data_IF_434796971351
#
_entry.id   IF_434796971351
#
_cell.length_a   1.000
_cell.length_b   1.000
_cell.length_c   1.000
_cell.angle_alpha   90.00
_cell.angle_beta   90.00
_cell.angle_gamma   90.00
#
_symmetry.space_group_name_H-M   'P 1'
#
loop_
_entity.id
_entity.type
_entity.pdbx_description
1 polymer ?
#
# COMPACT_ATOMS: atom_id res chain seq x y z
N UNK A 1 -37.41 25.69 -8.66
CA UNK A 1 -36.95 24.48 -7.90
C UNK A 1 -35.45 24.39 -8.10
N UNK A 2 -34.60 25.18 -6.86
CA UNK A 2 -32.93 25.14 -7.13
C UNK A 2 -33.17 23.02 -6.48
N UNK A 3 -32.54 22.24 -7.60
CA UNK A 3 -32.10 21.23 -6.76
C UNK A 3 -30.86 21.43 -6.14
N UNK A 4 -30.72 22.33 -5.04
CA UNK A 4 -29.15 21.54 -4.15
C UNK A 4 -29.03 20.23 -4.22
N UNK A 5 -27.35 20.51 -5.10
CA UNK A 5 -27.12 18.64 -5.32
C UNK A 5 -26.62 18.45 -4.24
N UNK A 6 -27.75 17.91 -3.63
CA UNK A 6 -26.96 17.35 -2.06
C UNK A 6 -25.29 16.49 -2.01
N UNK A 7 -24.68 16.68 -1.63
CA UNK A 7 -23.38 16.47 -1.67
C UNK A 7 -23.67 14.92 -0.33
N UNK A 8 -23.33 13.66 -1.92
CA UNK A 8 -22.95 12.06 -0.93
C UNK A 8 -22.41 12.16 0.06
N UNK A 9 -22.82 11.49 1.11
CA UNK A 9 -21.59 10.96 2.26
C UNK A 9 -21.12 9.38 2.14
N UNK A 10 -19.77 9.57 1.83
CA UNK A 10 -19.13 8.19 1.98
C UNK A 10 -18.66 8.24 3.41
N UNK A 11 -18.77 6.58 3.90
CA UNK A 11 -17.87 6.36 4.68
C UNK A 11 -17.33 5.73 4.56
N UNK A 12 -15.55 5.74 4.96
CA UNK A 12 -14.12 4.66 4.62
C UNK A 12 -13.87 4.53 5.61
N UNK A 13 -14.06 2.67 5.99
CA UNK A 13 -13.18 1.96 6.79
C UNK A 13 -12.48 1.13 6.72
N UNK A 14 -10.99 1.57 6.75
CA UNK A 14 -9.78 0.79 6.30
C UNK A 14 -9.22 -0.20 7.71
N UNK A 15 -8.41 -1.16 7.26
CA UNK A 15 -8.05 -1.64 8.14
C UNK A 15 -6.65 -0.91 9.06
N UNK A 16 -6.57 -1.21 10.63
CA UNK A 16 -6.16 -0.51 11.80
C UNK A 16 -4.31 -0.42 11.34
N UNK A 17 -3.90 -0.60 10.69
CA UNK A 17 -2.35 -0.82 9.80
C UNK A 17 -1.81 0.84 9.00
N UNK A 18 -0.96 1.36 9.04
CA UNK A 18 -0.78 2.54 8.10
C UNK A 18 -0.59 2.51 6.66
N UNK A 19 -0.49 0.94 6.62
CA UNK A 19 -0.26 0.69 5.18
C UNK A 19 -1.86 0.53 4.39
N UNK A 20 -3.02 0.22 5.25
CA UNK A 20 -4.44 0.55 4.45
C UNK A 20 -4.97 1.78 4.78
N UNK A 21 -4.54 2.80 6.09
CA UNK A 21 -4.83 4.18 6.80
C UNK A 21 -4.37 5.15 5.22
N UNK A 22 -3.53 4.59 4.93
CA UNK A 22 -2.86 6.09 3.51
C UNK A 22 -3.16 6.12 2.60
N UNK A 23 -3.76 4.82 2.06
CA UNK A 23 -4.79 4.71 0.65
C UNK A 23 -5.80 5.17 0.32
N UNK A 24 -6.16 4.94 2.03
CA UNK A 24 -8.15 5.25 2.43
C UNK A 24 -7.92 6.85 2.57
N UNK A 25 -6.96 7.60 3.28
CA UNK A 25 -7.17 8.88 2.98
C UNK A 25 -6.66 9.26 2.05
N UNK A 26 -5.99 8.98 1.17
CA UNK A 26 -5.88 9.18 -0.24
C UNK A 26 -7.02 9.30 -1.47
N UNK A 27 -7.66 7.94 -1.05
CA UNK A 27 -9.09 7.98 -1.63
C UNK A 27 -10.32 8.82 -0.94
N UNK A 28 -10.52 9.37 0.27
CA UNK A 28 -10.89 10.34 0.35
C UNK A 28 -10.91 11.35 0.04
N UNK A 29 -9.50 11.97 -0.03
CA UNK A 29 -9.29 13.44 -0.50
C UNK A 29 -9.76 13.72 -2.23
N UNK A 30 -9.15 12.20 -2.80
CA UNK A 30 -9.84 12.30 -4.29
C UNK A 30 -11.52 12.49 -4.54
N UNK A 31 -12.58 11.51 -3.67
CA UNK A 31 -13.56 11.44 -3.44
C UNK A 31 -14.04 12.86 -2.98
N UNK A 32 -13.70 13.50 -1.98
CA UNK A 32 -13.75 14.83 -1.86
C UNK A 32 -13.84 15.86 -2.81
N UNK A 33 -12.84 15.98 -3.59
CA UNK A 33 -12.21 16.49 -4.93
C UNK A 33 -13.53 16.45 -5.55
N UNK A 34 -14.55 15.33 -5.98
CA UNK A 34 -15.16 15.18 -6.51
C UNK A 34 -16.48 14.81 -5.77
N UNK A 35 -16.85 15.96 -4.92
CA UNK A 35 -18.13 16.28 -3.72
C UNK A 35 -18.53 15.39 -3.43
N UNK A 36 -18.08 14.36 -2.71
CA UNK A 36 -18.30 14.04 -1.55
C UNK A 36 -18.10 14.43 -0.14
N UNK A 37 -18.72 14.20 0.85
CA UNK A 37 -18.61 14.03 2.09
C UNK A 37 -18.59 13.04 2.90
N UNK A 38 -17.08 13.01 3.53
CA UNK A 38 -16.06 11.90 3.83
C UNK A 38 -16.13 11.77 5.38
N UNK A 39 -17.09 10.64 5.86
CA UNK A 39 -16.64 10.24 7.05
C UNK A 39 -15.38 8.99 7.58
N UNK A 40 -14.25 9.02 7.95
CA UNK A 40 -13.32 8.56 7.62
C UNK A 40 -12.98 7.48 9.33
N UNK A 41 -13.25 6.88 8.91
CA UNK A 41 -13.77 5.85 10.60
C UNK A 41 -12.16 4.83 11.28
N UNK A 42 -12.23 5.39 12.34
CA UNK A 42 -10.48 4.30 12.67
C UNK A 42 -10.88 4.72 14.18
N UNK A 43 -10.13 4.05 14.76
CA UNK A 43 -9.66 4.38 16.52
C UNK A 43 -8.65 5.10 16.98
N UNK A 44 -8.48 5.83 18.34
CA UNK A 44 -8.27 7.32 18.50
C UNK A 44 -6.89 7.20 17.92
N UNK A 45 -6.02 6.21 18.46
CA UNK A 45 -4.59 6.44 18.11
C UNK A 45 -4.03 6.52 16.44
N UNK A 46 -5.60 6.04 15.66
CA UNK A 46 -4.97 5.92 14.14
C UNK A 46 -5.41 7.53 13.62
N UNK A 47 -6.55 8.06 14.35
CA UNK A 47 -7.13 9.01 14.44
C UNK A 47 -6.37 10.44 14.43
N UNK A 48 -5.49 10.23 15.32
CA UNK A 48 -4.48 11.25 16.15
C UNK A 48 -3.30 10.78 14.88
N UNK A 49 -2.92 10.09 14.14
CA UNK A 49 -2.08 9.81 13.14
C UNK A 49 -2.47 10.99 11.64
N UNK A 50 -4.03 10.43 11.44
CA UNK A 50 -4.34 11.07 10.67
C UNK A 50 -4.88 12.33 10.14
N UNK A 51 -5.52 13.05 11.47
CA UNK A 51 -5.61 14.40 11.66
C UNK A 51 -4.43 14.81 11.05
N UNK A 52 -3.34 14.46 11.41
CA UNK A 52 -1.97 15.27 11.14
C UNK A 52 -1.84 15.49 9.69
N UNK A 53 -2.46 14.69 9.04
CA UNK A 53 -2.07 14.35 7.22
C UNK A 53 -3.29 14.81 6.65
N UNK A 54 -4.37 15.04 7.10
CA UNK A 54 -5.26 15.98 6.94
C UNK A 54 -4.95 17.84 5.88
N UNK A 55 -4.95 18.16 4.76
CA UNK A 55 -4.42 19.65 4.25
C UNK A 55 -5.59 20.22 4.74
N UNK A 56 -5.63 21.28 5.36
CA UNK A 56 -6.33 22.32 5.44
C UNK A 56 -7.39 22.26 4.80
N UNK A 57 -7.37 22.31 3.51
CA UNK A 57 -8.64 22.58 1.99
C UNK A 57 -9.66 21.52 2.51
N UNK A 58 -9.06 20.34 3.27
CA UNK A 58 -10.08 19.16 3.11
C UNK A 58 -10.74 19.08 4.76
N UNK A 59 -10.28 19.94 5.51
CA UNK A 59 -11.03 19.99 6.76
C UNK A 59 -12.46 20.15 7.21
N UNK A 60 -12.78 20.68 5.59
CA UNK A 60 -14.79 20.82 6.22
C UNK A 60 -15.40 19.98 5.04
N UNK A 61 -14.73 18.89 4.67
CA UNK A 61 -15.57 17.65 3.26
C UNK A 61 -15.02 16.33 3.96
N UNK A 62 -13.52 16.44 4.66
CA UNK A 62 -13.00 15.05 5.75
C UNK A 62 -13.38 15.00 6.99
N UNK A 63 -14.50 14.92 7.60
CA UNK A 63 -14.62 14.46 9.10
C UNK A 63 -13.98 13.14 9.48
N UNK A 64 -13.47 12.92 10.95
CA UNK A 64 -12.80 11.91 11.28
C UNK A 64 -14.24 11.40 12.55
N UNK A 65 -14.43 10.04 12.26
CA UNK A 65 -15.25 8.94 13.37
C UNK A 65 -14.38 8.23 14.05
N UNK A 66 -14.75 8.13 15.44
CA UNK A 66 -13.80 7.07 16.34
C UNK A 66 -14.88 6.14 16.58
N UNK A 67 -13.64 4.77 15.79
CA UNK A 67 -14.53 3.33 16.65
C UNK A 67 -13.63 2.98 18.00
N UNK A 68 -14.66 2.42 18.79
CA UNK A 68 -14.02 2.42 20.15
C UNK A 68 -14.00 0.56 20.40
N UNK A 69 -12.65 0.22 20.12
CA UNK A 69 -12.53 -1.32 20.04
C UNK A 69 -12.54 -1.39 21.53
N UNK A 70 -12.67 -2.89 21.76
CA UNK A 70 -13.32 -3.25 23.71
C UNK A 70 -11.55 -3.68 24.03
N UNK A 71 -11.34 -3.38 25.34
CA UNK A 71 -10.39 -3.58 25.75
C UNK A 71 -9.51 -4.48 26.19
N UNK A 72 -8.98 -5.10 26.18
CA UNK A 72 -8.09 -6.19 26.97
C UNK A 72 -6.97 -5.86 27.67
N UNK A 73 -6.56 -6.72 28.30
CA UNK A 73 -5.47 -6.79 28.97
C UNK A 73 -4.14 -6.40 28.26
N UNK A 74 -3.97 -7.38 27.85
CA UNK A 74 -2.91 -7.17 26.58
C UNK A 74 -3.18 -5.88 25.08
N UNK A 75 -3.78 -5.67 25.04
CA UNK A 75 -4.25 -4.85 24.33
C UNK A 75 -5.13 -3.50 24.65
N UNK A 76 -4.16 -2.90 25.45
CA UNK A 76 -4.34 -1.78 25.74
C UNK A 76 -5.20 -0.46 24.67
N UNK A 77 -5.66 0.57 24.79
CA UNK A 77 -5.86 1.75 23.50
C UNK A 77 -4.49 2.01 22.80
N UNK A 78 -3.20 1.78 23.25
CA UNK A 78 -2.00 2.56 22.57
C UNK A 78 -1.56 1.16 21.56
N UNK A 79 -2.08 0.61 21.51
CA UNK A 79 -2.46 -0.97 20.71
C UNK A 79 -3.23 -1.08 19.57
N UNK A 80 -4.08 -0.64 20.03
CA UNK A 80 -5.40 -0.42 18.63
C UNK A 80 -5.04 -0.09 17.48
N UNK A 81 -3.81 -0.32 16.93
CA UNK A 81 -3.16 0.00 15.81
C UNK A 81 -1.98 -1.11 15.41
N UNK A 82 -1.60 -1.57 14.27
CA UNK A 82 -0.60 -2.24 13.61
C UNK A 82 0.62 -1.66 14.17
N UNK A 83 0.45 -0.32 14.04
CA UNK A 83 2.31 0.26 14.30
C UNK A 83 2.75 0.21 15.85
N UNK A 84 3.98 -0.35 15.73
CA UNK A 84 4.22 -0.66 16.90
C UNK A 84 3.46 -1.59 17.64
N UNK A 85 2.94 -3.01 17.25
CA UNK A 85 2.35 -3.69 18.10
C UNK A 85 3.23 -4.87 17.46
N UNK A 86 3.56 -5.63 19.26
CA UNK A 86 4.05 -6.95 18.67
C UNK A 86 3.54 -8.10 18.24
N UNK A 87 4.38 -9.00 17.47
CA UNK A 87 3.27 -9.51 16.21
C UNK A 87 2.74 -10.48 16.88
N UNK A 88 2.81 -11.23 17.70
CA UNK A 88 1.93 -11.89 18.81
C UNK A 88 0.52 -11.81 19.04
N UNK A 89 0.28 -10.36 19.24
CA UNK A 89 -0.90 -9.25 19.96
C UNK A 89 -1.83 -9.13 18.21
N UNK A 90 -1.30 -9.43 16.99
CA UNK A 90 -2.00 -9.15 15.50
C UNK A 90 -3.53 -9.79 16.19
N UNK A 91 -3.26 -10.97 16.32
CA UNK A 91 -4.78 -12.02 16.27
C UNK A 91 -5.32 -11.46 17.24
N UNK A 92 -4.83 -11.12 18.60
CA UNK A 92 -5.94 -10.07 19.45
C UNK A 92 -7.15 -8.69 19.34
N UNK A 93 -5.52 -8.39 18.29
CA UNK A 93 -6.35 -6.80 17.28
C UNK A 93 -7.48 -6.67 16.15
N UNK A 94 -6.86 -8.30 15.80
CA UNK A 94 -7.92 -8.54 14.63
C UNK A 94 -9.48 -9.27 15.60
N UNK A 95 -9.34 -9.92 16.34
CA UNK A 95 -10.44 -10.15 17.28
C UNK A 95 -11.39 -8.91 18.06
N UNK A 96 -10.19 -8.17 18.82
CA UNK A 96 -10.83 -6.90 18.87
C UNK A 96 -12.20 -6.01 18.22
N UNK A 97 -11.28 -5.75 16.91
CA UNK A 97 -11.86 -5.33 15.62
C UNK A 97 -13.54 -5.87 15.29
N UNK A 98 -13.54 -7.59 15.44
CA UNK A 98 -14.33 -8.33 14.97
C UNK A 98 -15.21 -7.90 15.86
N UNK A 99 -14.81 -7.57 17.53
CA UNK A 99 -16.01 -7.61 18.71
C UNK A 99 -16.12 -5.99 18.53
N UNK A 100 -15.92 -5.30 17.63
CA UNK A 100 -16.48 -3.89 17.18
C UNK A 100 -17.62 -3.94 16.38
N UNK A 101 -18.32 -4.97 16.18
CA UNK A 101 -19.29 -5.17 15.22
C UNK A 101 -21.00 -4.09 16.15
N UNK A 102 -20.92 -4.16 17.21
CA UNK A 102 -22.11 -3.54 17.42
C UNK A 102 -21.79 -1.90 17.22
N UNK A 103 -20.49 -1.52 17.88
CA UNK A 103 -20.61 -0.03 17.78
C UNK A 103 -19.92 0.76 16.25
N UNK A 104 -19.69 -0.29 15.49
CA UNK A 104 -20.08 0.40 14.16
C UNK A 104 -21.68 0.41 13.45
N UNK A 105 -21.99 -0.65 13.85
CA UNK A 105 -23.66 -0.73 13.55
C UNK A 105 -24.12 0.33 14.24
N UNK A 106 -23.84 0.94 15.31
CA UNK A 106 -24.49 2.15 16.16
C UNK A 106 -24.33 3.63 15.25
N UNK A 107 -22.82 3.27 14.97
CA UNK A 107 -22.40 4.59 14.20
C UNK A 107 -22.71 4.67 13.03
N UNK A 108 -22.87 3.54 12.13
CA UNK A 108 -23.50 3.70 11.10
C UNK A 108 -25.00 3.74 10.78
N UNK A 109 -25.83 3.50 11.79
CA UNK A 109 -27.31 3.66 12.13
C UNK A 109 -27.38 5.27 12.70
N UNK A 110 -26.73 6.13 12.92
CA UNK A 110 -27.17 7.16 13.49
C UNK A 110 -26.26 8.06 12.47
N UNK A 111 -25.20 8.08 11.71
CA UNK A 111 -24.73 8.93 10.53
C UNK A 111 -25.39 8.53 9.21
N UNK A 112 -25.93 7.63 9.12
CA UNK A 112 -26.77 7.11 8.09
C UNK A 112 -25.75 7.93 6.40
N UNK A 113 -24.65 6.97 6.04
CA UNK A 113 -23.98 7.36 5.17
C UNK A 113 -24.61 7.22 3.91
N UNK A 114 -24.51 7.64 3.20
CA UNK A 114 -24.72 7.24 1.54
C UNK A 114 -24.23 5.90 0.79
N UNK A 115 -22.89 5.40 1.31
CA UNK A 115 -22.24 4.44 0.63
C UNK A 115 -21.54 4.25 1.82
N UNK A 116 -20.99 3.40 1.98
CA UNK A 116 -19.77 2.58 2.85
C UNK A 116 -18.31 1.60 2.16
N UNK A 117 -17.45 2.55 1.97
CA UNK A 117 -16.43 1.69 1.21
C UNK A 117 -15.79 1.37 2.51
N UNK A 118 -15.12 -0.11 2.08
CA UNK A 118 -14.22 -0.43 3.79
C UNK A 118 -13.11 -1.69 3.29
N UNK A 119 -12.53 -1.96 3.93
CA UNK A 119 -11.39 -2.64 3.36
C UNK A 119 -11.90 -4.05 3.38
N UNK A 120 -10.58 -4.72 2.84
CA UNK A 120 -11.02 -6.31 2.09
C UNK A 120 -10.77 -7.15 3.50
N UNK A 121 -10.50 -6.93 4.41
CA UNK A 121 -9.61 -6.90 5.82
C UNK A 121 -11.05 -7.22 6.66
N UNK A 122 -11.89 -6.42 6.42
CA UNK A 122 -13.26 -6.37 7.52
C UNK A 122 -14.61 -6.99 6.35
N UNK A 123 -14.48 -8.07 5.75
CA UNK A 123 -15.54 -8.67 4.72
C UNK A 123 -16.66 -8.65 5.59
N UNK A 124 -17.44 -8.83 7.15
CA UNK A 124 -18.12 -8.99 8.06
C UNK A 124 -18.79 -7.52 8.09
N UNK A 125 -18.23 -6.18 7.64
CA UNK A 125 -19.06 -5.21 7.35
C UNK A 125 -20.21 -5.34 5.87
N UNK A 126 -19.60 -6.08 5.62
CA UNK A 126 -21.29 -6.23 4.38
C UNK A 126 -22.38 -6.71 4.94
N UNK A 127 -22.15 -7.82 5.90
CA UNK A 127 -23.66 -7.80 7.07
C UNK A 127 -24.15 -6.45 7.34
N UNK A 128 -23.49 -5.74 7.99
CA UNK A 128 -23.96 -4.43 8.63
C UNK A 128 -24.98 -3.78 7.81
N UNK A 129 -23.36 -3.21 6.32
CA UNK A 129 -24.59 -2.55 5.71
C UNK A 129 -25.37 -2.98 5.08
N UNK A 130 -25.52 -4.40 5.05
CA UNK A 130 -26.95 -5.18 4.18
C UNK A 130 -27.86 -4.94 5.34
N UNK A 131 -27.79 -5.01 6.50
CA UNK A 131 -29.01 -5.00 7.76
C UNK A 131 -29.01 -3.65 7.48
N UNK A 132 -28.58 -2.42 7.42
CA UNK A 132 -28.91 -0.99 7.31
C UNK A 132 -28.89 -0.38 5.92
N UNK A 133 -29.33 -1.39 4.94
CA UNK A 133 -29.91 -1.24 3.26
C UNK A 133 -28.81 -0.02 3.15
N UNK A 134 -27.03 0.17 3.45
CA UNK A 134 -26.32 1.14 3.11
C UNK A 134 -25.81 0.51 1.77
N UNK A 135 -25.96 0.95 0.48
CA UNK A 135 -24.73 0.76 -0.77
C UNK A 135 -23.50 0.19 -0.18
N UNK A 136 -22.92 -0.67 -0.51
CA UNK A 136 -21.43 -0.94 0.17
C UNK A 136 -20.59 -1.23 -1.57
N UNK A 137 -19.16 -0.87 -1.34
CA UNK A 137 -18.04 -1.28 -1.91
C UNK A 137 -16.76 -1.65 -0.99
N UNK A 138 -16.06 -2.69 -1.70
CA UNK A 138 -14.96 -3.70 -0.75
C UNK A 138 -13.82 -2.13 -1.41
N UNK A 139 -12.36 -2.39 -0.54
CA UNK A 139 -11.60 -1.58 -1.50
C UNK A 139 -10.40 -2.45 -0.88
N UNK A 140 -9.70 -3.05 -2.14
CA UNK A 140 -8.33 -3.59 -2.40
C UNK A 140 -7.14 -2.24 -2.29
N UNK A 141 -6.65 -2.61 -1.16
CA UNK A 141 -5.23 -1.34 -1.09
C UNK A 141 -3.72 -1.68 -2.17
N UNK A 142 -3.96 -3.19 -2.55
CA UNK A 142 -2.87 -3.21 -3.31
C UNK A 142 -2.78 -3.54 -4.75
N UNK A 143 -2.52 -3.97 -5.60
CA UNK A 143 -2.38 -4.34 -7.26
C UNK A 143 -3.49 -5.79 -7.49
N UNK A 144 -3.56 -5.66 -8.54
CA UNK A 144 -4.50 -6.79 -8.83
C UNK A 144 -3.70 -8.11 -9.28
N UNK A 145 -2.92 -7.86 -9.82
CA UNK A 145 -1.91 -8.74 -10.13
C UNK A 145 -1.67 -10.02 -8.89
N UNK A 146 -1.44 -8.84 -7.83
CA UNK A 146 -1.12 -9.78 -6.53
C UNK A 146 -2.43 -10.56 -6.03
N UNK A 147 -3.30 -10.01 -5.90
CA UNK A 147 -4.69 -10.16 -5.74
C UNK A 147 -5.43 -11.56 -6.40
N UNK A 148 -5.02 -11.34 -7.92
CA UNK A 148 -5.45 -12.54 -8.58
C UNK A 148 -4.93 -14.10 -8.63
N UNK A 149 -3.21 -13.83 -8.10
CA UNK A 149 -2.27 -14.62 -8.24
C UNK A 149 -3.13 -15.58 -6.38
N UNK A 150 -3.06 -14.72 -5.07
CA UNK A 150 -3.74 -15.63 -4.23
C UNK A 150 -4.80 -16.09 -4.46
N UNK A 151 -5.66 -15.29 -4.98
CA UNK A 151 -7.12 -15.88 -5.18
C UNK A 151 -7.41 -16.83 -5.93
N UNK A 152 -6.08 -17.30 -7.14
CA UNK A 152 -5.65 -18.41 -7.66
C UNK A 152 -5.23 -19.89 -6.82
N UNK A 153 -4.34 -19.26 -5.92
CA UNK A 153 -3.49 -19.76 -5.55
C UNK A 153 -4.63 -20.60 -4.52
N UNK A 154 -5.62 -20.13 -4.05
CA UNK A 154 -6.30 -20.65 -2.76
C UNK A 154 -7.72 -21.05 -3.41
N UNK A 155 -8.22 -21.05 -4.59
CA UNK A 155 -9.56 -21.31 -5.55
C UNK A 155 -9.41 -22.54 -6.44
N UNK A 156 -8.16 -22.63 -7.03
CA UNK A 156 -7.64 -23.72 -8.17
C UNK A 156 -6.38 -24.37 -7.92
N UNK A 157 -6.60 -24.79 -6.53
CA UNK A 157 -5.79 -25.88 -6.06
C UNK A 157 -4.98 -26.82 -7.05
N UNK A 158 -4.10 -26.68 -7.20
CA UNK A 158 -3.28 -28.11 -8.65
C UNK A 158 -3.26 -27.06 -9.60
N UNK A 159 -3.85 -26.15 -10.20
CA UNK A 159 -4.00 -25.29 -11.30
C UNK A 159 -2.62 -24.45 -11.52
N UNK A 160 -2.08 -24.29 -12.68
CA UNK A 160 -0.98 -23.67 -12.59
C UNK A 160 -1.82 -21.70 -13.18
N UNK A 161 -0.85 -20.94 -12.44
CA UNK A 161 -1.57 -19.73 -12.87
C UNK A 161 -1.52 -18.99 -14.33
N UNK A 162 -2.37 -18.54 -14.97
CA UNK A 162 -2.40 -18.39 -16.33
C UNK A 162 -1.61 -17.25 -16.73
N UNK A 163 -0.63 -16.74 -15.93
CA UNK A 163 0.25 -15.80 -16.27
C UNK A 163 1.68 -15.95 -16.03
N UNK A 164 2.58 -16.39 -16.29
CA UNK A 164 3.78 -17.00 -16.17
C UNK A 164 4.94 -16.30 -15.70
N UNK A 165 4.49 -14.78 -16.57
CA UNK A 165 5.94 -14.13 -16.33
C UNK A 165 5.93 -13.11 -14.47
N UNK A 166 4.38 -13.88 -13.83
CA UNK A 166 4.08 -13.56 -12.23
C UNK A 166 4.70 -14.60 -11.78
N UNK A 167 5.99 -15.79 -12.19
CA UNK A 167 6.16 -17.08 -11.73
C UNK A 167 7.13 -16.50 -9.80
N UNK A 168 6.33 -16.96 -8.99
CA UNK A 168 6.87 -17.12 -7.94
C UNK A 168 8.49 -18.22 -7.87
N UNK A 169 9.19 -17.59 -6.87
CA UNK A 169 9.92 -18.90 -6.71
C UNK A 169 10.03 -19.91 -5.55
N UNK A 170 10.02 -21.33 -5.70
CA UNK A 170 9.54 -22.16 -4.87
C UNK A 170 9.45 -21.97 -2.99
N UNK A 171 10.44 -21.57 -2.69
CA UNK A 171 10.90 -20.81 -1.82
C UNK A 171 9.42 -19.69 -0.83
N UNK A 172 9.32 -18.97 -2.29
CA UNK A 172 8.72 -17.81 -2.36
C UNK A 172 6.60 -18.35 -2.04
N UNK A 173 6.74 -19.51 -2.96
CA UNK A 173 5.32 -19.87 -3.19
C UNK A 173 5.12 -20.49 -1.57
N UNK A 174 6.16 -21.20 -0.98
CA UNK A 174 6.34 -22.06 0.33
C UNK A 174 5.70 -21.15 1.38
N UNK A 175 6.72 -20.08 1.29
CA UNK A 175 6.20 -18.99 2.11
C UNK A 175 4.92 -18.11 2.53
N UNK A 176 4.31 -17.83 0.95
CA UNK A 176 3.33 -17.79 0.78
C UNK A 176 1.63 -18.66 1.10
N UNK A 177 2.25 -20.12 0.84
CA UNK A 177 1.09 -20.99 1.30
C UNK A 177 1.22 -20.73 2.92
N UNK A 178 2.25 -20.98 3.71
CA UNK A 178 2.51 -20.85 5.03
C UNK A 178 1.64 -19.87 5.46
N UNK A 179 1.57 -18.48 5.11
CA UNK A 179 0.84 -17.37 5.44
C UNK A 179 -0.43 -17.67 5.25
N UNK A 180 -1.08 -18.36 4.05
CA UNK A 180 -2.11 -18.92 3.97
C UNK A 180 -3.16 -19.45 5.16
N UNK A 181 -2.60 -20.80 5.31
CA UNK A 181 -2.62 -21.57 6.11
C UNK A 181 -2.44 -21.36 7.40
N UNK A 182 -1.28 -19.89 7.98
CA UNK A 182 -1.53 -19.27 9.23
C UNK A 182 -2.88 -18.65 9.43
N UNK A 183 -3.11 -18.11 8.52
CA UNK A 183 -4.73 -17.22 8.53
C UNK A 183 -5.71 -17.76 8.99
N UNK A 184 -5.96 -19.35 8.16
CA UNK A 184 -6.89 -20.31 8.59
C UNK A 184 -6.87 -20.81 9.83
N UNK A 185 -5.56 -21.16 10.04
CA UNK A 185 -5.60 -22.17 11.90
C UNK A 185 -6.20 -20.70 12.97
N UNK A 186 -6.18 -19.51 12.70
CA UNK A 186 -6.16 -18.65 13.54
C UNK A 186 -7.73 -18.21 12.92
N UNK A 187 -8.41 -18.33 12.16
CA UNK A 187 -9.99 -18.07 11.65
C UNK A 187 -10.73 -19.26 12.49
N UNK A 188 -9.41 -20.75 12.55
CA UNK A 188 -10.35 -21.88 13.03
C UNK A 188 -10.39 -22.12 14.67
N UNK A 189 -10.30 -21.16 15.21
CA UNK A 189 -9.98 -20.93 16.79
C UNK A 189 -11.71 -20.88 17.13
N UNK A 190 -11.98 -22.33 17.57
CA UNK A 190 -13.73 -22.69 17.61
C UNK A 190 -14.53 -22.34 18.28
N UNK A 191 -14.74 -20.82 18.78
CA UNK A 191 -16.04 -20.56 19.27
C UNK A 191 -15.90 -19.12 18.02
N UNK A 192 -15.45 -19.10 17.12
CA UNK A 192 -15.63 -18.24 16.04
C UNK A 192 -15.98 -19.03 14.85
N UNK A 193 -17.45 -19.52 14.94
CA UNK A 193 -17.33 -19.88 13.37
C UNK A 193 -17.46 -19.07 12.68
N UNK A 194 -16.66 -19.32 11.27
CA UNK A 194 -16.76 -18.62 9.94
C UNK A 194 -18.02 -18.72 9.57
N UNK A 195 -19.21 -17.26 10.20
CA UNK A 195 -19.47 -16.62 9.35
C UNK A 195 -18.81 -16.55 8.05
N UNK A 196 -18.77 -17.41 7.23
CA UNK A 196 -18.30 -16.99 5.97
C UNK A 196 -19.31 -15.89 4.97
N UNK A 197 -19.41 -14.81 5.41
CA UNK A 197 -19.95 -13.65 4.92
C UNK A 197 -19.08 -13.42 3.71
N UNK A 198 -19.27 -14.09 2.38
CA UNK A 198 -19.59 -14.50 1.27
C UNK A 198 -19.77 -13.06 0.65
N UNK A 199 -18.82 -12.76 0.01
CA UNK A 199 -18.81 -11.19 -1.25
C UNK A 199 -19.34 -11.35 -1.99
N UNK A 200 -20.89 -10.13 -2.00
CA UNK A 200 -22.04 -10.14 -2.67
C UNK A 200 -22.13 -10.50 -4.15
N UNK A 201 -22.85 -11.45 -4.48
CA UNK A 201 -23.11 -12.01 -5.68
C UNK A 201 -23.08 -10.87 -6.72
N UNK A 202 -22.99 -9.48 -6.48
CA UNK A 202 -23.16 -8.59 -7.46
C UNK A 202 -22.46 -6.93 -7.06
N UNK A 203 -21.01 -7.64 -6.18
CA UNK A 203 -20.14 -6.45 -5.39
C UNK A 203 -19.56 -5.73 -6.05
N UNK A 204 -19.26 -4.44 -5.47
CA UNK A 204 -17.79 -3.68 -6.10
C UNK A 204 -16.76 -4.11 -5.32
N UNK A 205 -15.71 -3.83 -5.95
CA UNK A 205 -14.30 -4.01 -5.12
C UNK A 205 -13.59 -2.73 -6.33
N UNK A 206 -13.19 -1.48 -5.27
CA UNK A 206 -12.41 -0.89 -5.59
C UNK A 206 -10.90 -1.51 -5.72
N UNK A 207 -9.99 -1.33 -6.75
CA UNK A 207 -8.55 -1.36 -6.75
C UNK A 207 -7.49 -0.43 -6.75
N UNK A 208 -7.05 -0.04 -6.10
CA UNK A 208 -5.53 0.94 -6.23
C UNK A 208 -4.85 1.01 -7.53
N UNK A 209 -5.40 0.49 -8.60
CA UNK A 209 -4.56 0.61 -9.85
C UNK A 209 -5.10 1.60 -11.08
N UNK A 210 -4.50 1.15 -12.36
CA UNK A 210 -5.36 1.24 -13.43
C UNK A 210 -4.82 0.17 -14.67
N UNK A 211 -6.16 0.09 -15.27
CA UNK A 211 -5.71 -1.07 -16.28
C UNK A 211 -4.66 -0.96 -17.45
N UNK A 212 -4.30 0.44 -17.40
CA UNK A 212 -2.89 0.56 -18.37
C UNK A 212 -1.65 -0.44 -17.27
N UNK A 213 -2.15 -0.50 -16.01
CA UNK A 213 -0.53 -1.23 -15.32
C UNK A 213 -1.01 -2.63 -15.65
N UNK A 214 -2.40 -3.18 -14.93
CA UNK A 214 -2.97 -4.21 -14.84
C UNK A 214 -4.35 -5.12 -14.94
N UNK A 215 -4.63 -4.46 -16.47
CA UNK A 215 -6.01 -4.60 -16.86
C UNK A 215 -6.38 -6.33 -16.74
N UNK A 216 -4.98 -6.79 -17.63
CA UNK A 216 -5.48 -8.60 -17.87
C UNK A 216 -5.98 -9.19 -16.63
N UNK A 217 -5.04 -8.58 -15.48
CA UNK A 217 -5.20 -9.04 -14.08
C UNK A 217 -6.34 -9.06 -12.96
N UNK A 218 -6.65 -7.63 -13.85
CA UNK A 218 -8.07 -7.36 -13.07
C UNK A 218 -9.44 -8.28 -13.78
N UNK A 219 -8.84 -8.09 -15.19
CA UNK A 219 -9.70 -8.87 -15.93
C UNK A 219 -10.10 -10.42 -14.97
N UNK A 220 -9.03 -11.01 -15.24
CA UNK A 220 -8.62 -12.11 -14.69
C UNK A 220 -9.58 -12.44 -13.21
N UNK A 221 -9.05 -11.42 -12.28
CA UNK A 221 -9.55 -11.37 -11.02
C UNK A 221 -11.30 -11.08 -11.39
N UNK A 222 -11.76 -10.55 -11.52
CA UNK A 222 -13.12 -10.42 -12.00
C UNK A 222 -14.14 -11.81 -12.02
N UNK A 223 -13.29 -12.30 -13.18
CA UNK A 223 -13.68 -13.86 -13.51
C UNK A 223 -13.72 -14.26 -12.22
N UNK A 224 -12.77 -15.18 -11.55
CA UNK A 224 -12.00 -15.67 -10.88
C UNK A 224 -13.39 -15.70 -8.98
N UNK A 225 -13.22 -14.51 -9.05
CA UNK A 225 -14.37 -13.93 -8.23
C UNK A 225 -15.63 -13.50 -8.31
N UNK A 226 -16.12 -13.30 -9.41
CA UNK A 226 -17.52 -12.80 -9.99
C UNK A 226 -17.68 -12.03 -9.44
N UNK A 227 -16.75 -10.31 -9.11
CA UNK A 227 -16.99 -9.43 -8.88
C UNK A 227 -16.80 -8.27 -9.89
N UNK A 228 -17.64 -7.03 -10.05
CA UNK A 228 -16.89 -6.00 -10.62
C UNK A 228 -15.70 -5.36 -10.03
N UNK A 229 -14.26 -5.14 -10.49
CA UNK A 229 -13.30 -4.53 -10.25
C UNK A 229 -13.45 -3.40 -10.96
N UNK A 230 -13.38 -2.05 -9.98
CA UNK A 230 -13.27 -1.03 -10.27
C UNK A 230 -11.90 -0.30 -9.97
N UNK A 231 -11.00 0.20 -11.23
CA UNK A 231 -9.57 0.71 -10.48
C UNK A 231 -10.14 2.13 -10.29
N UNK A 232 -9.37 2.92 -8.66
CA UNK A 232 -9.66 4.25 -8.85
C UNK A 232 -8.65 5.13 -9.13
N UNK A 233 -7.59 4.45 -10.03
CA UNK A 233 -6.01 5.09 -10.04
C UNK A 233 -4.55 4.56 -9.15
N UNK A 234 -3.84 5.43 -9.36
CA UNK A 234 -2.98 5.44 -8.12
C UNK A 234 -3.15 6.11 -7.06
N UNK A 235 -2.54 5.43 -5.72
CA UNK A 235 -3.20 6.75 -4.54
C UNK A 235 -1.76 7.11 -4.25
N UNK A 236 -1.01 8.26 -4.53
CA UNK A 236 0.41 9.11 -4.66
C UNK A 236 -0.28 10.19 -3.90
N UNK A 237 0.60 10.42 -2.49
CA UNK A 237 0.79 11.42 -1.62
C UNK A 237 1.27 12.70 -2.58
N UNK A 238 0.77 13.49 -2.36
CA UNK A 238 0.99 14.66 -2.83
C UNK A 238 2.57 15.31 -2.17
N UNK A 239 3.74 15.58 -2.66
CA UNK A 239 4.73 16.03 -2.26
C UNK A 239 4.56 17.20 -1.66
N UNK A 240 4.13 18.16 -2.15
CA UNK A 240 3.78 19.28 -1.40
C UNK A 240 3.06 19.61 -0.27
N UNK A 241 2.31 18.41 -0.13
CA UNK A 241 1.52 18.60 1.19
C UNK A 241 2.15 17.86 2.44
N UNK A 242 3.27 17.32 2.01
CA UNK A 242 4.33 16.72 3.26
C UNK A 242 4.68 18.34 3.48
N UNK A 243 4.82 18.84 4.71
CA UNK A 243 5.18 20.24 5.15
C UNK A 243 6.09 20.34 6.20
N UNK A 244 7.09 19.22 5.87
CA UNK A 244 8.39 18.86 6.55
C UNK A 244 9.35 18.76 5.52
N UNK A 245 9.78 19.27 4.94
CA UNK A 245 11.13 18.76 3.93
C UNK A 245 12.33 19.07 4.86
N UNK A 246 13.33 18.18 4.69
CA UNK A 246 14.58 18.17 5.79
C UNK A 246 15.35 18.79 4.76
N UNK A 247 15.54 19.78 5.18
CA UNK A 247 16.08 20.84 4.04
C UNK A 247 17.78 20.35 3.55
N UNK A 248 18.44 19.59 4.47
CA UNK A 248 19.79 18.93 4.49
C UNK A 248 19.53 17.76 3.86
N UNK A 249 18.63 17.01 3.40
CA UNK A 249 18.72 15.95 2.40
C UNK A 249 18.36 16.99 1.04
N UNK A 250 17.42 17.24 0.94
CA UNK A 250 17.35 18.10 -0.57
C UNK A 250 18.79 19.50 -0.53
N UNK A 251 19.30 20.03 0.16
CA UNK A 251 20.81 20.88 -0.12
C UNK A 251 21.65 19.45 -0.23
N UNK A 252 21.44 18.14 -0.21
CA UNK A 252 22.60 17.09 -0.37
C UNK A 252 22.69 16.92 -1.38
N UNK A 253 21.15 16.61 -1.95
CA UNK A 253 20.55 16.64 -3.26
C UNK A 253 20.82 17.39 -4.81
N UNK A 254 21.00 18.48 -4.36
CA UNK A 254 21.18 19.55 -4.85
C UNK A 254 22.89 19.42 -5.17
N UNK A 255 23.56 18.90 -4.42
CA UNK A 255 25.06 19.14 -4.90
C UNK A 255 25.38 18.07 -5.94
N UNK A 256 24.51 17.19 -5.94
CA UNK A 256 24.99 15.91 -6.90
C UNK A 256 23.95 15.97 -8.10
N UNK A 257 25.25 15.12 -9.08
CA UNK A 257 24.61 15.55 -10.78
C UNK A 257 23.12 14.67 -10.83
N UNK A 258 22.45 15.19 -12.25
CA UNK A 258 21.32 14.59 -12.45
C UNK A 258 21.19 13.24 -12.94
N UNK A 259 20.27 12.01 -12.16
CA UNK A 259 20.28 11.20 -12.40
C UNK A 259 21.46 10.36 -11.88
N UNK A 260 22.14 10.56 -10.53
CA UNK A 260 23.68 10.57 -10.23
C UNK A 260 23.36 9.38 -8.50
N UNK A 261 22.06 9.64 -8.09
CA UNK A 261 21.52 9.55 -6.86
C UNK A 261 20.83 8.23 -6.61
N UNK A 262 20.81 7.18 -6.03
CA UNK A 262 19.34 6.11 -5.68
C UNK A 262 19.66 6.38 -4.29
N UNK A 263 17.78 6.53 -4.69
CA UNK A 263 17.30 6.67 -2.81
C UNK A 263 16.86 4.87 -2.57
N UNK A 264 17.34 4.48 -1.34
CA UNK A 264 16.88 2.74 -0.92
C UNK A 264 16.13 3.52 0.44
N UNK A 265 14.85 2.67 0.47
CA UNK A 265 14.07 2.53 1.55
C UNK A 265 13.12 1.21 1.14
N UNK A 266 13.63 0.63 2.80
CA UNK A 266 12.04 -0.39 2.79
C UNK A 266 10.81 -0.25 3.90
N UNK A 267 10.29 0.77 3.45
CA UNK A 267 9.23 1.39 4.46
C UNK A 267 8.89 1.27 5.71
N UNK A 268 8.06 1.33 6.19
CA UNK A 268 7.91 1.59 7.76
C UNK A 268 7.70 0.41 8.74
N UNK A 269 7.10 -1.12 8.06
CA UNK A 269 7.10 -2.08 8.79
C UNK A 269 7.75 -3.15 8.51
N UNK A 270 8.66 -2.97 7.84
CA UNK A 270 9.64 -4.30 8.03
C UNK A 270 10.92 -3.80 8.14
N UNK A 271 11.81 -4.29 9.05
CA UNK A 271 13.28 -4.05 9.83
C UNK A 271 14.39 -4.79 9.16
N UNK A 272 15.25 -4.40 8.18
CA UNK A 272 16.21 -5.47 8.26
C UNK A 272 17.27 -6.16 9.21
N UNK A 273 17.17 -7.18 8.54
CA UNK A 273 18.27 -8.32 9.74
C UNK A 273 19.63 -7.18 9.69
N UNK A 274 20.20 -7.97 10.24
CA UNK A 274 21.80 -8.16 10.73
C UNK A 274 22.41 -8.18 9.53
N UNK A 275 22.37 -9.56 8.49
CA UNK A 275 23.00 -9.78 7.79
C UNK A 275 22.27 -8.96 6.56
N UNK A 276 21.32 -9.11 6.18
CA UNK A 276 20.32 -7.73 5.03
C UNK A 276 21.22 -6.62 5.14
N UNK A 277 21.27 -5.71 6.16
CA UNK A 277 21.86 -4.65 6.06
C UNK A 277 23.05 -4.59 5.48
N UNK A 278 23.87 -5.66 6.23
CA UNK A 278 25.35 -5.83 5.73
C UNK A 278 25.42 -5.84 4.28
N UNK A 279 24.94 -6.80 3.52
CA UNK A 279 24.79 -7.50 2.38
C UNK A 279 24.36 -5.84 1.58
N UNK A 280 23.40 -4.85 1.78
CA UNK A 280 22.63 -4.02 1.32
C UNK A 280 23.90 -3.12 1.68
N UNK A 281 24.58 -2.31 2.64
CA UNK A 281 25.94 -1.55 2.80
C UNK A 281 26.99 -1.89 2.01
N UNK A 282 27.02 -3.17 1.73
CA UNK A 282 28.16 -3.51 1.19
C UNK A 282 27.63 -3.38 -0.60
N UNK A 283 26.79 -3.73 -1.03
CA UNK A 283 26.54 -3.20 -2.07
C UNK A 283 26.46 -1.89 -2.82
N UNK A 284 25.60 -1.29 -1.90
CA UNK A 284 25.91 0.23 -2.03
C UNK A 284 27.25 0.92 -2.32
N UNK A 285 28.27 0.33 -1.42
CA UNK A 285 29.69 0.44 -1.46
C UNK A 285 30.11 0.12 -2.74
N UNK A 286 30.13 -0.99 -2.95
CA UNK A 286 30.15 -1.86 -4.46
C UNK A 286 30.09 -1.07 -6.00
N UNK A 287 28.62 -0.80 -5.40
CA UNK A 287 28.37 0.44 -6.80
C UNK A 287 28.88 1.15 -7.23
N UNK A 288 29.32 2.23 -6.28
CA UNK A 288 30.33 3.25 -6.37
C UNK A 288 28.60 4.47 -6.73
N UNK A 289 27.37 4.31 -6.86
CA UNK A 289 26.76 5.46 -6.80
C UNK A 289 26.63 6.56 -5.74
N UNK A 290 26.01 7.51 -5.86
CA UNK A 290 25.42 8.47 -4.45
C UNK A 290 24.10 7.88 -4.47
N UNK A 291 24.17 7.31 -2.85
CA UNK A 291 22.89 7.25 -2.54
C UNK A 291 22.19 7.91 -0.98
N UNK A 292 21.41 7.56 -1.00
CA UNK A 292 20.64 8.01 0.49
C UNK A 292 19.84 6.66 0.59
N UNK A 293 19.76 6.64 2.04
CA UNK A 293 19.61 4.93 2.21
C UNK A 293 18.94 5.39 4.08
N UNK A 294 17.45 5.30 4.11
CA UNK A 294 16.54 5.02 4.94
C UNK A 294 16.85 3.69 6.14
N UNK A 295 17.74 3.94 6.86
CA UNK A 295 17.77 2.99 8.04
C UNK A 295 17.01 3.07 9.05
N UNK A 296 16.12 2.00 9.60
CA UNK A 296 15.35 2.14 10.73
C UNK A 296 15.44 1.08 11.54
N UNK A 297 14.88 0.69 12.78
CA UNK A 297 15.07 -0.47 14.00
C UNK A 297 13.83 -0.15 15.02
N UNK A 298 13.48 -1.22 15.37
CA UNK A 298 12.16 -1.07 16.49
C UNK A 298 11.95 -0.46 17.34
N UNK A 299 10.83 0.07 17.78
CA UNK A 299 10.42 0.78 18.57
C UNK A 299 11.39 -0.03 19.75
N UNK A 300 12.33 0.84 20.27
CA UNK A 300 12.99 0.18 21.50
C UNK A 300 14.04 -0.34 21.41
N UNK A 301 14.60 -0.47 20.25
CA UNK A 301 15.83 -1.36 19.76
C UNK A 301 16.55 -0.79 18.84
N UNK A 302 16.51 1.02 19.29
CA UNK A 302 17.86 1.69 18.46
C UNK A 302 18.97 1.28 18.75
N UNK A 303 19.77 1.49 17.39
CA UNK A 303 21.26 1.05 17.56
C UNK A 303 21.76 1.77 17.15
N UNK A 304 23.25 2.15 17.31
CA UNK A 304 23.91 3.55 16.75
C UNK A 304 24.47 2.90 15.46
N UNK A 305 24.64 4.14 14.59
CA UNK A 305 24.74 3.52 13.19
C UNK A 305 25.52 2.83 12.63
N UNK A 306 27.07 3.22 13.86
CA UNK A 306 28.26 2.95 13.49
C UNK A 306 28.42 1.29 13.82
N UNK A 307 27.46 0.93 14.70
CA UNK A 307 27.20 0.00 15.40
C UNK A 307 26.49 -1.21 14.41
N UNK A 308 25.39 -0.86 14.10
CA UNK A 308 24.50 -1.31 12.85
C UNK A 308 25.15 -1.88 11.61
N UNK A 309 26.01 -1.00 11.03
CA UNK A 309 26.32 -0.82 9.68
C UNK A 309 28.22 -1.46 9.90
N UNK A 310 28.69 -1.93 8.41
CA UNK A 310 29.62 -2.64 8.42
C UNK A 310 31.06 -1.82 8.67
N UNK A 311 31.94 -2.55 9.91
CA UNK A 311 32.96 -1.18 10.70
C UNK A 311 33.57 -0.47 8.87
N UNK A 312 33.94 0.96 9.34
CA UNK A 312 34.02 1.85 8.43
C UNK A 312 33.49 2.02 7.76
N UNK A 313 32.31 2.03 7.70
CA UNK A 313 31.35 1.95 6.29
C UNK A 313 31.37 3.06 5.81
N UNK A 314 30.82 3.97 6.70
CA UNK A 314 30.71 5.45 6.76
C UNK A 314 31.56 6.35 6.14
N UNK A 315 32.87 5.75 6.87
CA UNK A 315 34.51 6.69 5.94
C UNK A 315 34.70 6.21 4.86
N UNK A 316 34.40 4.86 4.07
CA UNK A 316 34.51 4.37 2.88
C UNK A 316 33.30 5.14 2.02
N UNK A 317 32.29 5.24 2.42
CA UNK A 317 31.33 5.86 1.48
C UNK A 317 31.23 7.36 1.69
N UNK A 318 31.76 7.68 2.46
CA UNK A 318 32.31 9.52 2.87
C UNK A 318 30.91 10.17 1.93
N UNK A 319 30.82 11.24 1.26
CA UNK A 319 30.23 12.03 0.95
C UNK A 319 29.33 11.65 -0.36
N UNK A 320 29.44 10.24 -1.00
CA UNK A 320 28.32 9.76 -1.33
C UNK A 320 27.28 9.11 -0.88
N UNK A 321 27.70 8.92 0.66
CA UNK A 321 26.12 8.07 1.37
C UNK A 321 25.56 8.93 2.09
N UNK A 322 24.36 9.07 2.28
CA UNK A 322 23.40 9.77 3.11
C UNK A 322 22.53 9.09 4.24
N UNK A 323 23.05 8.89 5.77
CA UNK A 323 22.26 7.65 6.07
C UNK A 323 21.14 8.55 7.02
N UNK A 324 19.60 8.07 6.70
CA UNK A 324 19.50 8.48 7.80
C UNK A 324 17.87 7.80 8.08
N UNK A 325 17.50 8.49 9.22
CA UNK A 325 16.21 7.20 10.24
C UNK A 325 15.00 7.39 9.28
N UNK A 326 14.44 8.88 8.98
CA UNK A 326 13.62 9.33 7.73
C UNK A 326 13.59 10.11 6.79
N UNK A 327 13.34 10.25 5.67
CA UNK A 327 12.95 11.33 4.59
C UNK A 327 11.66 11.25 3.90
N UNK A 328 11.77 12.22 3.62
CA UNK A 328 10.37 12.44 2.76
C UNK A 328 10.44 11.87 1.50
N UNK A 329 10.44 10.57 1.05
CA UNK A 329 10.13 10.05 0.10
C UNK A 329 9.60 10.30 -1.20
N UNK A 330 8.09 11.23 -1.04
CA UNK A 330 7.73 11.59 -2.18
C UNK A 330 8.36 12.90 -2.89
N UNK A 331 9.64 13.70 -1.97
CA UNK A 331 10.25 14.60 -2.28
C UNK A 331 11.73 14.46 -2.97
N UNK A 332 12.15 13.20 -2.28
CA UNK A 332 13.37 12.68 -2.80
C UNK A 332 13.00 12.05 -4.36
N UNK A 333 11.88 11.45 -4.77
CA UNK A 333 11.71 10.90 -5.49
C UNK A 333 11.54 12.06 -7.20
N UNK A 334 11.04 12.80 -6.57
CA UNK A 334 10.61 14.27 -7.45
C UNK A 334 11.96 14.92 -7.95
N UNK A 335 12.78 14.87 -7.02
CA UNK A 335 14.32 15.56 -7.58
C UNK A 335 15.07 14.74 -8.34
N UNK A 336 15.63 15.77 -9.21
CA UNK A 336 16.49 15.74 -10.81
C UNK A 336 17.86 14.73 -10.31
N UNK A 337 18.41 14.60 -9.40
CA UNK A 337 19.49 13.83 -8.98
C UNK A 337 19.14 12.72 -8.76
N UNK A 338 18.00 11.90 -8.58
CA UNK A 338 17.34 10.92 -8.47
C UNK A 338 17.47 9.57 -9.61
N UNK A 339 18.45 9.01 -9.52
CA UNK A 339 18.29 8.21 -10.90
C UNK A 339 17.56 6.72 -10.58
N UNK A 340 17.80 6.44 -9.65
CA UNK A 340 16.62 4.92 -8.98
C UNK A 340 15.95 5.36 -7.73
N UNK A 341 15.45 4.23 -7.41
CA UNK A 341 15.22 3.63 -5.86
C UNK A 341 14.88 2.39 -5.90
N UNK A 342 15.96 1.94 -4.66
CA UNK A 342 16.11 0.65 -4.34
C UNK A 342 14.78 0.55 -3.59
N UNK A 343 13.97 -0.64 -3.50
CA UNK A 343 12.62 -0.42 -3.06
C UNK A 343 12.23 -1.95 -2.40
N UNK A 344 11.88 -2.02 -1.31
CA UNK A 344 11.05 -3.16 -1.11
C UNK A 344 9.58 -3.55 -1.91
N UNK A 345 9.48 -2.72 -2.87
CA UNK A 345 8.44 -3.26 -3.36
C UNK A 345 6.74 -2.94 -3.10
N UNK A 346 6.82 -2.63 -1.77
CA UNK A 346 4.94 -2.23 -1.70
C UNK A 346 4.14 -1.20 -2.57
N UNK A 347 3.32 -1.69 -2.62
CA UNK A 347 2.11 -0.91 -3.51
C UNK A 347 2.31 0.26 -3.71
N UNK A 348 2.42 1.54 -2.47
CA UNK A 348 2.17 2.73 -2.21
C UNK A 348 3.68 3.36 -2.91
N UNK A 349 4.80 2.98 -2.55
CA UNK A 349 6.30 2.88 -2.86
C UNK A 349 6.70 2.79 -4.54
N UNK A 350 5.61 1.55 -5.31
CA UNK A 350 6.06 1.46 -6.44
C UNK A 350 5.08 2.39 -7.54
N UNK A 351 3.86 3.07 -7.02
CA UNK A 351 3.00 3.67 -7.51
C UNK A 351 3.41 5.37 -7.63
N UNK A 352 4.45 5.78 -6.28
CA UNK A 352 5.49 7.14 -6.17
C UNK A 352 5.88 7.26 -7.16
N UNK A 353 6.74 5.82 -6.85
CA UNK A 353 8.45 6.09 -8.28
C UNK A 353 7.74 5.91 -9.64
N UNK A 354 6.61 5.12 -10.16
CA UNK A 354 6.34 5.29 -11.50
C UNK A 354 5.83 6.91 -12.07
N UNK A 355 5.11 7.15 -10.67
CA UNK A 355 4.52 8.25 -11.17
C UNK A 355 5.59 9.53 -11.11
N UNK A 356 6.33 9.45 -10.43
CA UNK A 356 7.39 10.51 -10.56
C UNK A 356 8.50 9.82 -11.23
N UNK A 357 8.61 8.87 -12.30
CA UNK A 357 9.62 8.51 -13.58
C UNK A 357 10.73 7.99 -13.15
N UNK A 358 10.96 7.47 -12.04
CA UNK A 358 12.03 6.75 -11.24
C UNK A 358 11.69 5.20 -11.48
N UNK A 359 13.04 4.69 -11.86
CA UNK A 359 13.38 3.06 -12.12
C UNK A 359 13.50 3.13 -10.95
N UNK A 360 12.80 1.16 -10.76
CA UNK A 360 12.88 0.67 -9.51
C UNK A 360 14.53 -0.59 -9.40
N UNK A 361 14.86 -0.65 -7.95
CA UNK A 361 15.57 -1.74 -7.63
C UNK A 361 14.89 -2.34 -6.73
N UNK A 362 14.48 -3.29 -7.28
CA UNK A 362 13.65 -4.25 -7.05
C UNK A 362 13.82 -5.07 -5.47
N UNK A 363 14.01 -5.25 -4.25
CA UNK A 363 14.34 -6.17 -3.25
C UNK A 363 13.46 -6.21 -2.81
N UNK A 364 12.94 -7.22 -2.95
CA UNK A 364 11.03 -8.05 -1.64
C UNK A 364 11.33 -8.58 -0.72
N UNK A 365 10.77 -8.52 0.07
CA UNK A 365 11.50 -8.59 1.73
C UNK A 365 10.05 -9.39 2.18
N UNK A 366 8.70 -8.97 1.85
CA UNK A 366 7.80 -9.59 2.98
C UNK A 366 6.39 -9.63 1.80
N UNK A 367 5.38 -10.55 2.14
CA UNK A 367 3.77 -10.64 1.91
C UNK A 367 3.68 -10.17 0.32
N UNK A 368 2.99 -9.45 -0.68
CA UNK A 368 2.82 -8.98 -1.46
C UNK A 368 3.89 -8.84 -2.39
N UNK A 369 5.14 -8.30 -1.95
CA UNK A 369 6.36 -7.44 -2.35
C UNK A 369 6.76 -8.57 -3.77
N UNK A 370 6.76 -9.53 -3.71
CA UNK A 370 7.66 -10.31 -4.27
C UNK A 370 6.73 -10.47 -5.79
N UNK A 371 5.50 -10.69 -5.48
CA UNK A 371 4.59 -10.32 -7.06
C UNK A 371 4.93 -9.15 -7.45
N UNK A 372 4.58 -7.71 -7.04
CA UNK A 372 4.86 -6.68 -7.14
C UNK A 372 5.81 -6.61 -7.67
N UNK A 373 7.13 -6.85 -7.60
CA UNK A 373 9.00 -7.15 -8.05
C UNK A 373 8.95 -7.82 -9.25
N UNK A 374 7.92 -8.85 -9.26
CA UNK A 374 7.85 -9.80 -10.78
C UNK A 374 6.99 -8.70 -11.84
N UNK A 375 5.69 -7.94 -11.47
CA UNK A 375 5.00 -7.45 -12.41
C UNK A 375 5.57 -5.92 -12.84
N UNK A 376 6.33 -5.43 -12.11
CA UNK A 376 7.35 -4.50 -12.54
C UNK A 376 8.62 -5.06 -13.44
N UNK A 377 9.42 -5.75 -13.14
CA UNK A 377 10.11 -6.48 -14.14
C UNK A 377 9.72 -6.78 -15.68
N UNK A 378 8.44 -7.44 -15.50
CA UNK A 378 7.49 -7.60 -16.36
C UNK A 378 6.74 -6.42 -17.22
N UNK A 379 6.62 -5.40 -17.14
CA UNK A 379 6.23 -3.66 -17.43
C UNK A 379 7.84 -3.46 -18.10
N UNK A 380 8.90 -3.74 -17.26
CA UNK A 380 10.38 -3.92 -17.66
C UNK A 380 10.43 -2.33 -17.12
N UNK A 381 10.30 -1.94 -15.70
CA UNK A 381 10.34 -0.68 -15.39
C UNK A 381 11.29 -0.81 -13.96
N UNK A 382 11.43 -1.98 -13.08
CA UNK A 382 12.67 -2.58 -12.70
C UNK A 382 13.43 -3.84 -13.17
N UNK A 383 14.81 -3.55 -12.25
CA UNK A 383 15.46 -4.59 -12.22
C UNK A 383 15.14 -5.46 -10.86
N UNK A 384 15.49 -6.84 -10.69
CA UNK A 384 14.85 -7.41 -9.28
C UNK A 384 16.72 -8.07 -8.91
N UNK A 385 17.33 -7.77 -7.25
CA UNK A 385 17.82 -8.48 -6.65
C UNK A 385 17.06 -9.74 -6.33
N UNK A 386 18.15 -10.62 -7.47
CA UNK A 386 17.31 -12.01 -6.86
C UNK A 386 17.87 -12.79 -5.73
N UNK A 387 17.31 -13.27 -4.94
CA UNK A 387 17.80 -14.26 -3.53
C UNK A 387 18.05 -15.24 -4.67
N UNK A 388 19.32 -15.77 -3.31
CA UNK A 388 19.91 -17.24 -3.64
C UNK A 388 18.81 -18.03 -2.85
N UNK A 389 18.72 -19.86 -3.38
CA UNK A 389 17.96 -20.58 -2.91
C UNK A 389 18.01 -20.87 -1.57
N UNK A 390 18.93 -20.39 -0.58
CA UNK A 390 18.69 -19.83 0.43
C UNK A 390 17.91 -18.69 1.36
N UNK A 391 17.38 -17.99 0.55
CA UNK A 391 16.61 -16.86 0.24
C UNK A 391 17.57 -15.51 0.89
N UNK A 392 18.91 -15.57 0.46
CA UNK A 392 19.93 -14.59 1.17
C UNK A 392 20.12 -13.55 0.14
N UNK A 393 20.72 -12.51 0.52
CA UNK A 393 20.73 -11.60 -0.49
C UNK A 393 22.56 -11.29 -0.81
N UNK A 394 22.98 -10.79 -2.07
CA UNK A 394 24.24 -10.85 -2.45
C UNK A 394 24.82 -9.18 -2.96
N UNK A 395 25.88 -8.72 -2.24
CA UNK A 395 26.31 -7.59 -2.38
C UNK A 395 26.62 -7.35 -3.88
N UNK A 396 26.95 -8.43 -4.25
CA UNK A 396 27.63 -8.51 -5.43
C UNK A 396 26.09 -7.95 -7.03
N UNK A 397 25.32 -8.93 -6.15
CA UNK A 397 24.18 -8.65 -7.03
C UNK A 397 23.05 -7.34 -6.94
N UNK A 398 23.27 -6.93 -6.18
CA UNK A 398 22.86 -5.70 -5.40
C UNK A 398 23.47 -4.61 -6.16
N UNK A 399 24.98 -4.25 -6.04
CA UNK A 399 25.84 -3.79 -6.57
C UNK A 399 25.51 -3.41 -8.41
N UNK A 400 25.41 -4.90 -8.75
CA UNK A 400 25.44 -4.85 -10.44
C UNK A 400 23.79 -4.62 -11.01
N UNK A 401 22.64 -5.15 -10.21
CA UNK A 401 21.16 -4.34 -10.23
C UNK A 401 21.47 -2.84 -10.32
N UNK A 402 22.22 -2.39 -9.03
CA UNK A 402 22.10 -0.62 -8.84
C UNK A 402 22.44 -0.17 -10.42
N UNK A 403 23.60 -1.02 -10.50
CA UNK A 403 24.52 -0.35 -11.56
C UNK A 403 23.67 -0.68 -13.40
N UNK A 404 22.71 -1.33 -13.28
CA UNK A 404 22.09 -2.21 -14.30
C UNK A 404 20.89 -0.64 -14.86
N UNK A 405 20.36 -0.27 -13.19
CA UNK A 405 19.76 0.71 -13.35
C UNK A 405 20.16 2.22 -13.61
N UNK A 406 21.29 2.40 -12.91
CA UNK A 406 21.65 3.64 -13.14
C UNK A 406 22.49 4.22 -14.37
N UNK A 407 23.26 3.01 -14.80
CA UNK A 407 24.09 3.24 -16.01
C UNK A 407 24.13 2.26 -17.22
N UNK A 408 24.18 2.74 -18.25
CA UNK A 408 24.17 2.58 -20.07
C UNK A 408 22.83 1.95 -20.37
N UNK A 409 22.75 1.83 -21.61
CA UNK A 409 21.48 1.63 -22.31
C UNK A 409 20.50 1.41 -22.12
N UNK A 410 20.54 0.50 -21.67
CA UNK A 410 19.23 -0.73 -20.81
C UNK A 410 18.65 0.31 -19.78
N UNK A 411 19.51 1.15 -18.98
CA UNK A 411 19.22 2.20 -17.85
C UNK A 411 18.32 2.91 -18.69
N UNK A 412 18.65 4.09 -19.89
CA UNK A 412 18.37 4.69 -20.46
C UNK A 412 16.41 4.70 -21.12
N UNK A 413 16.74 3.22 -21.39
CA UNK A 413 15.40 2.37 -22.03
C UNK A 413 14.14 2.22 -20.94
N UNK A 414 14.57 1.49 -19.90
CA UNK A 414 13.86 2.09 -18.51
C UNK A 414 13.29 3.50 -17.91
N UNK A 415 14.42 4.03 -17.88
CA UNK A 415 14.19 5.41 -17.45
C UNK A 415 13.30 6.20 -18.34
N UNK A 416 13.23 6.16 -19.77
CA UNK A 416 11.81 6.61 -21.20
C UNK A 416 10.63 5.98 -21.04
N UNK A 417 10.88 4.09 -20.56
CA UNK A 417 9.77 3.45 -20.12
C UNK A 417 8.51 4.11 -18.49
N UNK A 418 9.93 4.51 -17.61
CA UNK A 418 9.13 4.19 -16.43
C UNK A 418 8.13 6.00 -16.47
N UNK A 419 9.20 7.15 -17.20
CA UNK A 419 8.17 8.40 -17.44
C UNK A 419 7.48 8.43 -18.38
N UNK A 420 7.38 7.83 -19.92
CA UNK A 420 5.50 7.46 -20.31
C UNK A 420 5.15 7.01 -19.29
N UNK A 421 5.58 5.64 -18.94
CA UNK A 421 4.41 5.01 -17.85
C UNK A 421 3.81 6.25 -17.10
N UNK A 422 4.73 6.51 -16.12
CA UNK A 422 4.12 7.99 -14.87
C UNK A 422 3.45 8.84 -15.49
N UNK A 423 3.34 8.62 -17.02
CA UNK A 423 2.81 10.38 -17.66
C UNK A 423 1.44 9.80 -18.13
N UNK A 424 1.33 8.72 -18.39
CA UNK A 424 0.19 8.28 -18.69
C UNK A 424 -1.03 7.91 -17.49
N UNK A 425 -0.42 7.40 -16.12
CA UNK A 425 -1.06 6.81 -15.48
C UNK A 425 -1.71 8.14 -14.59
N UNK A 426 -0.73 9.33 -14.77
CA UNK A 426 -1.47 9.96 -13.97
C UNK A 426 -2.79 10.50 -14.73
N UNK A 427 -2.71 10.67 -16.18
CA UNK A 427 -4.04 11.10 -16.79
C UNK A 427 -5.11 10.19 -16.81
N UNK A 428 -4.34 8.77 -16.65
CA UNK A 428 -5.55 7.44 -16.87
C UNK A 428 -5.91 7.27 -15.09
N UNK A 429 -5.28 7.40 -14.26
CA UNK A 429 -5.76 7.47 -13.07
C UNK A 429 -7.05 8.24 -12.52
N UNK A 430 -6.91 9.66 -13.23
CA UNK A 430 -7.99 10.68 -13.01
C UNK A 430 -9.28 9.79 -14.43
N UNK A 431 -8.96 9.83 -14.69
CA UNK A 431 -10.24 8.98 -15.54
C UNK A 431 -11.03 7.75 -15.09
N UNK A 432 -9.79 6.73 -14.73
CA UNK A 432 -10.51 5.56 -13.91
C UNK A 432 -11.32 5.95 -12.20
N UNK A 433 -10.89 7.21 -11.81
CA UNK A 433 -11.70 7.75 -10.67
C UNK A 433 -12.51 8.27 -10.84
N UNK A 434 -12.66 9.41 -11.92
CA UNK A 434 -13.97 9.56 -12.46
C UNK A 434 -14.77 8.75 -12.65
N UNK A 435 -14.57 7.71 -13.60
CA UNK A 435 -15.52 6.55 -13.68
C UNK A 435 -16.33 5.73 -12.80
N UNK A 436 -15.24 5.04 -11.68
CA UNK A 436 -15.66 4.88 -10.70
C UNK A 436 -16.43 5.81 -9.76
N UNK A 437 -16.39 6.96 -9.66
CA UNK A 437 -17.21 8.04 -8.73
C UNK A 437 -18.65 7.70 -9.83
N UNK A 438 -18.97 7.87 -10.87
CA UNK A 438 -20.05 7.69 -11.28
C UNK A 438 -20.70 6.38 -11.23
N UNK A 439 -19.78 4.76 -11.24
CA UNK A 439 -20.12 3.66 -10.27
C UNK A 439 -20.76 3.97 -9.20
N UNK A 440 -20.34 4.83 -8.24
CA UNK A 440 -20.38 4.89 -6.74
C UNK A 440 -22.01 5.40 -6.77
N UNK A 441 -21.78 6.41 -7.69
CA UNK A 441 -23.30 7.38 -7.80
C UNK A 441 -24.10 6.48 -7.97
N UNK A 442 -24.00 5.42 -9.24
CA UNK A 442 -25.22 5.07 -9.90
C UNK A 442 -25.79 3.81 -8.92
N UNK A 443 -25.07 3.29 -8.17
CA UNK A 443 -24.86 2.23 -6.55
C UNK A 443 -25.87 2.80 -5.85
N UNK A 444 -25.46 4.06 -4.94
CA UNK A 444 -26.46 4.45 -4.59
C UNK A 444 -27.33 4.96 -5.00
N UNK A 445 -27.60 5.65 -6.25
CA UNK A 445 -29.37 5.76 -7.02
C UNK A 445 -30.29 4.95 -6.94
N UNK A 446 -29.61 3.57 -7.39
CA UNK A 446 -30.61 2.67 -7.47
C UNK A 446 -31.00 1.67 -6.12
N UNK A 447 -29.89 2.25 -5.12
CA UNK A 447 -30.86 1.72 -3.88
C UNK A 447 -31.82 2.54 -3.41
N UNK A 448 -31.25 4.05 -3.07
CA UNK A 448 -32.54 4.79 -3.07
C UNK A 448 -33.77 4.62 -3.71
N UNK A 449 -33.76 4.14 -5.49
CA UNK A 449 -35.07 3.85 -6.36
C UNK A 449 -35.66 2.89 -5.57
N UNK A 450 -34.96 1.71 -5.19
CA UNK A 450 -35.55 0.52 -4.43
C UNK A 450 -36.00 0.69 -3.18
N UNK A 451 -35.75 1.39 -1.87
CA UNK A 451 -35.91 2.13 -0.97
C UNK A 451 -37.94 2.89 -1.02
N UNK A 452 -37.67 3.82 -2.12
CA UNK A 452 -38.38 4.56 -2.34
C UNK A 452 -40.20 4.12 -2.54
N UNK A 453 -40.11 2.83 -2.80
CA UNK A 453 -40.97 1.81 -4.14
C UNK A 453 -42.18 1.44 -2.85
N UNK A 454 -42.38 1.86 -1.27
CA UNK A 454 -42.86 1.21 -0.77
C UNK A 454 -44.22 2.80 -0.33
#
# INVERSE_FOLDING_TARGET
MDTENTKLKAFLFPWLAYGHISPFLELAKKLSDRGFLIELCSTPINLSFIQKRIPKSYSSTIQLVELILPEFPQLPSHYHTTNGLPLHLNSILHKALKLAKPNLFTILKTRKPDIIIYDVMQLWTFGIASLLNIPSAQFFTSGAAMCSYFVHLYKNLDVEYPFPALHLLDYEIERARKLVHKNEKENENKDDQPEEEMPPQEGIMLISTCRELEGKYMDYLAEIIETRILPIGTLVQDPLASGEGNMNIMQWLDSKKELSTVFVSFGSEYFLTKEEREEIALGLELSQVNFIWVVRFPKGEKQNLEEALPQGFLERVGDRGMIVEWAPQAKILTHSSIGGFVSHCGWNSISESIEFGVPIIAIPMQLDQPMNAKLLVEIGVALEVVRDDNGSLHREDIASVIKGVTSGESSDNMRCKVRSLGKNLRTKSVEDMDATVEELRQLVGNSKSKNGSF
#
